data_IF_184846903789
#
_entry.id   IF_184846903789
#
_cell.length_a   1.000
_cell.length_b   1.000
_cell.length_c   1.000
_cell.angle_alpha   90.00
_cell.angle_beta   90.00
_cell.angle_gamma   90.00
#
_symmetry.space_group_name_H-M   'P 1'
#
loop_
_entity.id
_entity.type
_entity.pdbx_description
1 polymer ?
#
# COMPACT_ATOMS: atom_id res chain seq x y z
N UNK A 1 -0.23 37.04 -14.10
CA UNK A 1 -0.78 37.64 -12.48
C UNK A 1 0.09 39.15 -13.03
N UNK A 2 -0.62 40.06 -12.87
CA UNK A 2 0.07 41.57 -13.07
C UNK A 2 0.94 41.78 -14.04
N UNK A 3 0.68 41.15 -15.30
CA UNK A 3 1.48 41.10 -15.86
C UNK A 3 2.58 39.99 -16.45
N UNK A 4 2.45 39.54 -15.52
CA UNK A 4 3.37 38.14 -15.40
C UNK A 4 2.57 36.79 -15.87
N UNK A 5 3.57 35.62 -16.62
CA UNK A 5 3.18 34.63 -16.80
C UNK A 5 3.14 33.98 -15.39
N UNK A 6 2.26 32.96 -14.62
CA UNK A 6 2.28 32.31 -13.60
C UNK A 6 2.13 30.67 -14.20
N UNK A 7 2.34 29.62 -12.92
CA UNK A 7 2.05 28.43 -13.50
C UNK A 7 0.13 28.19 -13.31
N UNK A 8 -0.30 27.38 -13.79
CA UNK A 8 -2.01 27.32 -13.95
C UNK A 8 -2.28 26.85 -12.44
N UNK A 9 -1.60 26.38 -11.48
CA UNK A 9 -1.64 25.37 -10.14
C UNK A 9 -1.53 26.37 -9.13
N UNK A 10 -0.70 27.96 -9.50
CA UNK A 10 -1.55 28.76 -8.57
C UNK A 10 -2.32 29.33 -8.51
N UNK A 11 -2.91 29.51 -9.73
CA UNK A 11 -4.19 30.16 -9.60
C UNK A 11 -5.57 29.05 -9.03
N UNK A 12 -5.07 27.77 -8.78
CA UNK A 12 -6.09 26.55 -7.91
C UNK A 12 -5.32 26.90 -6.59
N UNK A 13 -4.17 27.21 -6.17
CA UNK A 13 -3.45 27.80 -4.50
C UNK A 13 -4.45 28.16 -3.57
N UNK A 14 -4.63 29.26 -4.36
CA UNK A 14 -5.49 30.69 -3.73
C UNK A 14 -6.56 30.17 -3.83
N UNK A 15 -7.12 29.56 -4.11
CA UNK A 15 -8.78 28.38 -3.55
C UNK A 15 -8.69 28.27 -2.30
N UNK A 16 -9.75 28.65 -1.48
CA UNK A 16 -10.00 27.54 -0.17
C UNK A 16 -11.38 25.91 -1.06
N UNK A 17 -10.80 25.14 0.19
CA UNK A 17 -11.40 24.18 0.26
C UNK A 17 -13.20 24.35 -0.41
N UNK A 18 -13.76 23.61 -1.44
CA UNK A 18 -15.40 23.85 -1.26
C UNK A 18 -15.38 25.16 -1.86
N UNK A 19 -14.65 25.94 -2.52
CA UNK A 19 -14.67 27.13 -3.78
C UNK A 19 -14.76 26.08 -5.28
N UNK A 20 -15.56 27.04 -5.86
CA UNK A 20 -15.68 26.39 -7.70
C UNK A 20 -14.53 26.75 -8.19
N UNK A 21 -14.43 26.17 -9.35
CA UNK A 21 -13.50 27.00 -10.59
C UNK A 21 -14.37 26.63 -11.55
N UNK A 22 -13.91 28.01 -12.76
CA UNK A 22 -14.94 27.75 -13.68
C UNK A 22 -13.52 27.33 -14.99
N UNK A 23 -14.00 26.62 -15.77
CA UNK A 23 -13.26 26.02 -16.84
C UNK A 23 -14.01 25.90 -17.99
N UNK A 24 -13.25 26.69 -19.17
CA UNK A 24 -13.56 26.87 -20.26
C UNK A 24 -12.66 25.73 -21.68
N UNK A 25 -13.49 24.81 -22.14
CA UNK A 25 -12.80 23.32 -22.20
C UNK A 25 -13.31 23.38 -23.90
N UNK A 26 -12.39 22.89 -24.75
CA UNK A 26 -12.87 22.23 -25.82
C UNK A 26 -13.34 20.43 -26.06
N UNK A 27 -14.27 20.14 -25.97
CA UNK A 27 -14.94 19.00 -26.54
C UNK A 27 -15.31 18.46 -27.37
N UNK A 28 -15.44 17.52 -28.50
CA UNK A 28 -16.57 17.08 -29.22
C UNK A 28 -16.48 18.39 -30.06
N UNK A 29 -15.39 19.07 -31.02
CA UNK A 29 -15.51 20.28 -31.49
C UNK A 29 -16.18 21.51 -30.92
N UNK A 30 -16.60 21.70 -29.58
CA UNK A 30 -17.16 22.94 -29.52
C UNK A 30 -16.65 23.04 -27.86
N UNK A 31 -16.66 24.40 -27.88
CA UNK A 31 -16.90 24.81 -26.29
C UNK A 31 -17.27 24.80 -25.41
N UNK A 32 -17.42 24.41 -24.38
CA UNK A 32 -17.65 23.93 -22.67
C UNK A 32 -17.39 24.29 -21.81
N UNK A 33 -18.08 25.31 -21.14
CA UNK A 33 -18.12 25.74 -19.87
C UNK A 33 -18.80 24.90 -18.11
N UNK A 34 -18.04 24.64 -17.82
CA UNK A 34 -17.67 23.35 -16.88
C UNK A 34 -17.55 24.45 -15.50
N UNK A 35 -17.89 24.06 -14.21
CA UNK A 35 -17.89 24.38 -13.09
C UNK A 35 -17.45 22.91 -12.12
N UNK A 36 -16.15 23.42 -11.39
CA UNK A 36 -15.94 21.67 -10.87
C UNK A 36 -15.08 22.71 -9.09
N UNK A 37 -16.03 21.85 -8.23
CA UNK A 37 -15.53 21.85 -6.98
C UNK A 37 -14.40 21.66 -6.40
N UNK A 38 -13.44 22.14 -5.90
CA UNK A 38 -12.58 22.18 -4.99
C UNK A 38 -12.65 21.29 -4.06
N UNK A 39 -12.10 20.16 -4.09
CA UNK A 39 -12.47 18.92 -3.47
C UNK A 39 -10.87 18.36 -2.50
N UNK A 40 -10.73 18.31 -1.48
CA UNK A 40 -9.61 17.50 -1.14
C UNK A 40 -10.48 15.66 -1.27
N UNK A 41 -9.95 14.93 -2.24
CA UNK A 41 -10.16 13.83 -2.40
C UNK A 41 -9.76 12.79 -1.41
N UNK A 42 -9.99 12.21 -0.63
CA UNK A 42 -9.47 10.50 -0.21
C UNK A 42 -8.78 9.80 -0.97
N UNK A 43 -7.85 9.76 -1.56
CA UNK A 43 -6.84 9.40 -2.93
C UNK A 43 -5.63 8.31 -1.87
N UNK A 44 -5.79 6.90 -1.81
CA UNK A 44 -4.93 6.05 -1.11
C UNK A 44 -3.85 6.26 -2.20
N UNK A 45 -3.95 6.53 -3.36
CA UNK A 45 -2.57 6.26 -4.37
C UNK A 45 -2.02 8.14 -4.69
N UNK A 46 -2.20 8.42 -3.38
CA UNK A 46 -1.67 10.39 -3.57
C UNK A 46 -0.64 10.52 -2.92
N UNK A 47 0.52 10.99 -3.88
CA UNK A 47 1.95 11.09 -3.09
C UNK A 47 1.70 11.86 -1.92
N UNK A 48 1.21 12.21 -0.93
CA UNK A 48 1.21 12.54 0.40
C UNK A 48 1.94 11.47 1.66
N UNK A 49 2.13 12.50 2.41
CA UNK A 49 2.54 11.94 4.11
C UNK A 49 1.16 11.88 4.70
N UNK A 50 1.32 11.40 5.41
CA UNK A 50 0.07 10.66 6.61
C UNK A 50 0.57 11.45 8.00
N UNK A 51 0.25 12.44 8.60
CA UNK A 51 0.30 12.26 10.04
C UNK A 51 -0.66 12.12 10.95
N UNK A 52 0.33 11.95 12.35
CA UNK A 52 -0.33 11.67 13.71
C UNK A 52 -1.48 9.84 13.71
N UNK A 53 -1.15 9.53 12.30
CA UNK A 53 -1.38 8.06 11.83
C UNK A 53 -0.67 6.62 12.25
N UNK A 54 -0.51 6.20 13.40
CA UNK A 54 0.05 4.72 13.08
C UNK A 54 -0.40 3.70 11.89
N UNK A 55 0.78 3.44 10.85
CA UNK A 55 0.35 2.66 10.05
C UNK A 55 -0.06 1.66 10.09
N UNK A 56 -0.97 0.90 9.47
CA UNK A 56 -2.07 -0.69 9.91
C UNK A 56 -0.60 -1.37 9.43
N UNK A 57 -0.92 -2.52 10.39
CA UNK A 57 0.17 -3.58 9.69
C UNK A 57 -1.02 -4.91 10.42
N UNK A 58 -0.22 -6.08 9.48
CA UNK A 58 -0.85 -7.13 9.85
C UNK A 58 0.67 -8.25 10.02
N UNK A 59 0.78 -9.47 11.08
CA UNK A 59 1.76 -9.57 11.20
C UNK A 59 1.17 -11.52 11.18
N UNK A 60 1.83 -12.30 10.81
CA UNK A 60 1.52 -13.83 10.52
C UNK A 60 2.76 -14.54 10.09
N UNK A 61 3.06 -15.76 11.02
CA UNK A 61 4.08 -15.99 11.30
C UNK A 61 5.65 -15.42 11.12
N UNK A 62 5.38 -14.11 11.80
CA UNK A 62 6.44 -13.38 11.62
C UNK A 62 6.69 -12.35 10.67
N UNK A 63 5.90 -12.31 9.34
CA UNK A 63 5.75 -11.79 7.91
C UNK A 63 5.03 -10.35 8.59
N UNK A 64 5.53 -8.96 8.47
CA UNK A 64 4.91 -8.01 8.84
C UNK A 64 4.17 -7.41 7.43
N UNK A 65 3.10 -7.40 7.03
CA UNK A 65 2.69 -6.45 5.74
C UNK A 65 2.32 -5.32 6.07
N UNK A 66 1.97 -4.17 5.47
CA UNK A 66 1.77 -2.94 5.75
C UNK A 66 1.30 -2.33 4.13
N UNK A 67 0.86 -0.80 4.41
CA UNK A 67 0.27 -0.25 3.27
C UNK A 67 1.37 0.74 2.98
N UNK A 68 1.35 0.48 1.30
CA UNK A 68 2.17 1.40 0.45
C UNK A 68 2.14 2.68 1.17
N UNK A 69 3.23 3.40 1.68
CA UNK A 69 2.51 4.99 2.07
C UNK A 69 4.02 6.19 1.38
N UNK A 70 4.13 6.90 1.23
CA UNK A 70 4.96 8.11 1.20
C UNK A 70 5.98 8.00 2.58
N UNK A 71 5.33 7.11 3.53
CA UNK A 71 5.89 7.36 4.96
C UNK A 71 6.91 6.09 4.97
N UNK A 72 6.34 4.80 4.44
CA UNK A 72 7.45 3.60 4.77
C UNK A 72 8.50 4.14 3.30
N UNK A 73 7.76 4.79 1.74
CA UNK A 73 9.34 4.72 0.99
C UNK A 73 10.60 5.81 1.66
N UNK A 74 9.66 6.84 2.36
CA UNK A 74 11.18 7.84 3.02
C UNK A 74 11.58 7.02 4.06
N UNK A 75 10.82 5.83 5.30
CA UNK A 75 11.83 5.38 6.07
C UNK A 75 12.74 4.32 5.30
N UNK A 76 12.11 3.90 4.21
CA UNK A 76 13.46 2.50 3.80
C UNK A 76 14.49 3.61 3.16
N UNK A 77 14.50 4.89 2.53
CA UNK A 77 15.46 5.56 2.17
C UNK A 77 15.67 5.18 0.39
N UNK A 78 16.65 5.38 -0.01
CA UNK A 78 17.34 5.11 -1.14
C UNK A 78 18.04 4.18 -1.69
N UNK A 79 18.59 3.37 -0.75
CA UNK A 79 20.03 2.80 -0.24
C UNK A 79 19.72 1.16 -0.91
N UNK A 80 18.47 0.76 -1.06
CA UNK A 80 18.33 -0.72 -1.39
C UNK A 80 17.65 -0.59 -2.90
N UNK A 81 19.33 -1.42 -3.39
CA UNK A 81 19.27 -1.64 -5.23
C UNK A 81 18.27 -2.92 -5.38
N UNK A 82 17.92 -3.04 -4.28
CA UNK A 82 16.96 -4.50 -4.85
C UNK A 82 15.51 -4.35 -5.43
N UNK A 83 15.50 -5.21 -6.47
CA UNK A 83 14.23 -5.44 -7.59
C UNK A 83 12.62 -5.13 -6.80
N UNK A 84 12.61 -5.66 -5.91
CA UNK A 84 11.09 -5.46 -4.97
C UNK A 84 11.31 -3.90 -4.54
N UNK A 85 12.02 -2.95 -4.29
CA UNK A 85 12.08 -1.83 -3.84
C UNK A 85 12.01 -0.90 -5.12
N UNK A 86 12.58 -1.07 -6.39
CA UNK A 86 12.35 -0.33 -7.63
C UNK A 86 11.03 -0.56 -7.85
N UNK A 87 10.42 -1.70 -8.01
CA UNK A 87 8.98 -1.77 -8.28
C UNK A 87 7.86 -1.26 -7.43
N UNK A 88 8.05 -1.23 -5.75
CA UNK A 88 7.55 -0.37 -4.80
C UNK A 88 7.95 1.10 -5.23
N UNK A 89 8.78 2.04 -5.60
CA UNK A 89 8.67 3.13 -6.30
C UNK A 89 8.09 3.35 -7.62
N UNK A 90 8.14 2.46 -8.17
CA UNK A 90 7.37 2.37 -9.55
C UNK A 90 5.86 2.70 -9.48
N UNK A 91 5.60 1.27 -8.22
CA UNK A 91 3.86 1.04 -7.92
C UNK A 91 3.14 2.24 -7.38
N UNK A 92 4.16 3.00 -6.67
CA UNK A 92 4.11 4.18 -5.84
C UNK A 92 3.58 5.93 -6.94
N UNK A 93 4.65 5.60 -7.68
CA UNK A 93 5.23 6.95 -8.80
C UNK A 93 3.68 6.82 -9.83
N UNK A 94 3.92 5.59 -10.56
CA UNK A 94 2.59 5.26 -11.48
C UNK A 94 1.30 4.70 -11.11
N UNK A 95 1.12 4.75 -9.75
CA UNK A 95 -0.11 4.05 -9.85
C UNK A 95 -1.62 4.34 -10.86
N UNK A 96 -1.86 5.51 -10.84
CA UNK A 96 -2.85 5.90 -11.39
C UNK A 96 -2.37 6.32 -13.59
N UNK A 97 -1.28 6.32 -13.44
CA UNK A 97 -0.60 6.68 -15.21
C UNK A 97 -1.01 5.19 -15.58
N UNK A 98 -0.46 4.17 -14.82
CA UNK A 98 -0.39 3.01 -15.25
C UNK A 98 -1.85 2.41 -15.27
N UNK A 99 -2.66 2.69 -14.09
CA UNK A 99 -3.66 1.99 -13.95
C UNK A 99 -3.28 1.23 -12.89
N UNK A 100 -2.53 0.95 -12.49
CA UNK A 100 -1.81 -0.11 -11.26
C UNK A 100 -3.50 -0.24 -9.79
N UNK A 101 -3.95 0.71 -9.88
CA UNK A 101 -5.45 1.19 -8.71
C UNK A 101 -6.33 0.25 -9.03
N UNK A 102 -6.02 0.03 -10.28
CA UNK A 102 -7.39 -0.71 -10.13
C UNK A 102 -7.68 -2.03 -10.22
N UNK A 103 -8.96 -2.38 -9.10
CA UNK A 103 -9.50 -3.63 -8.36
C UNK A 103 -8.52 -3.24 -6.72
N UNK A 104 -8.05 -2.05 -6.64
CA UNK A 104 -7.33 -2.12 -4.99
C UNK A 104 -7.94 -0.67 -4.49
N UNK A 105 -8.00 -1.32 -3.30
CA UNK A 105 -8.19 -0.06 -2.28
C UNK A 105 -6.37 0.42 -1.63
N UNK A 106 -5.89 -0.31 -1.58
CA UNK A 106 -4.26 0.43 -1.39
C UNK A 106 -3.20 -1.17 -1.78
N UNK A 107 -2.11 -0.55 -1.52
CA UNK A 107 -1.19 -1.61 -2.23
C UNK A 107 -0.33 -2.33 -0.82
N UNK A 108 -0.57 -3.66 -0.86
CA UNK A 108 -0.09 -4.31 0.60
C UNK A 108 1.20 -4.25 0.10
N UNK A 109 2.53 -4.59 1.21
CA UNK A 109 3.89 -4.22 0.81
C UNK A 109 4.01 -5.43 2.06
N UNK A 110 5.23 -6.59 2.07
CA UNK A 110 5.59 -7.00 3.17
C UNK A 110 6.82 -6.25 3.19
N UNK A 111 6.76 -5.52 4.35
CA UNK A 111 7.69 -4.19 4.78
C UNK A 111 8.95 -5.24 5.76
N UNK A 112 8.65 -6.17 6.48
CA UNK A 112 9.67 -6.84 7.54
C UNK A 112 9.69 -7.81 7.96
N UNK A 113 10.39 -8.74 8.31
CA UNK A 113 10.36 -10.09 9.06
C UNK A 113 10.83 -10.08 10.62
N UNK A 114 10.00 -10.63 11.01
CA UNK A 114 10.40 -11.08 12.41
C UNK A 114 11.23 -12.07 12.82
N UNK A 115 12.25 -12.71 12.71
CA UNK A 115 12.88 -13.40 12.93
C UNK A 115 12.72 -14.92 13.15
N UNK A 116 12.05 -16.29 12.76
CA UNK A 116 10.97 -17.39 13.44
C UNK A 116 11.81 -18.16 12.51
N UNK A 117 11.52 -20.11 12.56
CA UNK A 117 12.27 -20.83 12.03
C UNK A 117 11.49 -21.41 10.91
N UNK A 118 9.95 -20.96 11.10
CA UNK A 118 8.77 -20.81 9.96
C UNK A 118 9.16 -19.75 8.65
N UNK A 119 9.45 -18.57 8.85
CA UNK A 119 10.13 -17.79 8.22
C UNK A 119 11.60 -17.66 7.25
N UNK A 120 12.45 -18.74 7.71
CA UNK A 120 13.58 -18.65 7.39
C UNK A 120 13.68 -18.39 5.95
N UNK A 121 13.14 -18.79 4.55
CA UNK A 121 13.28 -18.24 3.78
C UNK A 121 12.34 -17.35 2.86
N UNK A 122 11.69 -16.21 4.08
CA UNK A 122 11.08 -15.20 3.67
C UNK A 122 11.97 -14.14 3.27
N UNK A 123 13.51 -13.77 3.60
CA UNK A 123 14.11 -12.84 2.80
C UNK A 123 13.92 -12.34 1.76
N UNK A 124 14.35 -12.88 0.62
CA UNK A 124 13.86 -13.21 -0.69
C UNK A 124 12.89 -12.22 -1.08
N UNK A 125 11.77 -12.48 -0.24
CA UNK A 125 10.51 -11.50 -0.49
C UNK A 125 10.71 -10.50 0.08
N UNK A 126 10.99 -9.65 0.93
CA UNK A 126 11.01 -8.61 1.25
C UNK A 126 10.84 -7.57 0.51
N UNK A 127 9.63 -6.47 0.38
CA UNK A 127 9.40 -5.19 0.02
C UNK A 127 8.74 -5.70 -1.02
N UNK A 128 8.20 -6.91 -1.07
CA UNK A 128 7.50 -7.32 -2.57
C UNK A 128 6.21 -6.88 -2.45
N UNK A 129 5.17 -6.72 -3.19
CA UNK A 129 4.35 -6.07 -2.93
C UNK A 129 3.00 -7.33 -3.33
N UNK A 130 2.28 -7.89 -2.64
CA UNK A 130 1.41 -9.26 -2.31
C UNK A 130 0.35 -8.67 -3.31
N UNK A 131 0.25 -9.76 -4.21
CA UNK A 131 -0.93 -9.92 -5.21
C UNK A 131 -2.35 -11.01 -4.72
N UNK A 132 -1.70 -12.16 -3.69
CA UNK A 132 -2.58 -13.00 -3.69
C UNK A 132 -2.22 -13.77 -2.34
N UNK A 133 -2.79 -14.34 -1.87
CA UNK A 133 -2.60 -15.14 -0.47
C UNK A 133 -3.69 -16.34 -0.61
N UNK A 134 -3.32 -17.56 -0.54
CA UNK A 134 -4.63 -18.62 -0.12
C UNK A 134 -5.24 -19.00 -1.64
N UNK A 135 -5.15 -18.30 -2.41
CA UNK A 135 -6.20 -18.22 -3.81
C UNK A 135 -7.00 -16.59 -3.44
N UNK A 136 -6.69 -15.85 -2.70
CA UNK A 136 -7.42 -14.51 -2.25
C UNK A 136 -6.88 -13.22 -3.02
N UNK A 137 -7.01 -13.00 -3.99
CA UNK A 137 -6.28 -11.52 -4.49
C UNK A 137 -6.38 -10.62 -3.24
N UNK A 138 -5.15 -9.87 -3.00
CA UNK A 138 -5.32 -9.09 -1.52
C UNK A 138 -5.39 -7.76 -2.49
N UNK A 139 -6.42 -6.38 -1.85
CA UNK A 139 -6.73 -5.41 -2.27
C UNK A 139 -6.66 -4.53 -1.56
N UNK A 140 -6.35 -4.67 -0.14
CA UNK A 140 -6.23 -4.19 1.30
C UNK A 140 -5.63 -4.91 2.17
N UNK A 141 -5.06 -4.30 3.38
CA UNK A 141 -4.92 -5.18 4.75
C UNK A 141 -5.66 -5.97 5.12
N UNK A 142 -6.91 -5.98 5.25
CA UNK A 142 -8.30 -6.50 6.13
C UNK A 142 -8.21 -8.04 5.11
N UNK A 143 -8.02 -7.65 3.55
CA UNK A 143 -8.10 -9.55 2.85
C UNK A 143 -7.29 -10.06 3.35
N UNK A 144 -5.71 -9.50 3.99
CA UNK A 144 -4.33 -10.07 4.40
C UNK A 144 -4.59 -11.09 5.57
N UNK A 145 -5.16 -10.53 6.73
CA UNK A 145 -6.21 -11.49 7.31
C UNK A 145 -6.76 -11.95 7.26
N UNK A 146 -7.91 -12.32 6.48
CA UNK A 146 -9.00 -13.03 5.84
C UNK A 146 -7.97 -14.07 4.86
N UNK A 147 -7.17 -14.02 4.14
CA UNK A 147 -6.68 -14.71 3.62
C UNK A 147 -6.12 -15.92 4.34
N UNK A 148 -4.95 -16.11 5.47
CA UNK A 148 -4.12 -16.17 6.76
C UNK A 148 -5.63 -17.50 7.46
N UNK A 149 -6.45 -17.12 7.54
CA UNK A 149 -7.75 -18.01 8.37
C UNK A 149 -8.02 -18.93 7.45
N UNK A 150 -7.72 -19.26 5.97
CA UNK A 150 -7.79 -20.13 5.42
C UNK A 150 -6.78 -20.77 4.24
N UNK A 151 -5.89 -21.32 5.06
CA UNK A 151 -4.83 -22.39 4.05
C UNK A 151 -5.57 -23.29 2.87
N UNK A 152 -4.33 -23.13 2.03
CA UNK A 152 -4.85 -24.09 1.39
C UNK A 152 -3.69 -25.57 1.08
N UNK A 153 -4.19 -26.38 1.77
CA UNK A 153 -3.69 -27.94 1.49
C UNK A 153 -3.14 -28.13 2.37
N UNK A 154 -2.84 -26.93 3.37
CA UNK A 154 -2.45 -27.25 4.88
C UNK A 154 -1.25 -26.42 4.86
N UNK A 155 -1.12 -25.37 3.99
CA UNK A 155 0.24 -24.33 3.77
C UNK A 155 -0.39 -23.09 3.57
N UNK A 156 -0.48 -21.74 4.06
CA UNK A 156 -0.20 -20.54 2.92
C UNK A 156 0.39 -20.02 2.22
N UNK A 157 0.31 -19.97 1.11
CA UNK A 157 0.98 -19.56 -0.30
C UNK A 157 0.97 -18.04 -0.91
N UNK A 158 2.05 -17.27 -0.48
CA UNK A 158 1.98 -15.85 -0.84
C UNK A 158 2.09 -15.62 -2.01
N UNK A 159 1.67 -15.08 -2.59
CA UNK A 159 2.38 -14.29 -4.01
C UNK A 159 2.70 -12.88 -4.46
N UNK A 160 3.51 -12.60 -4.72
CA UNK A 160 4.15 -11.11 -5.17
C UNK A 160 4.07 -10.89 -6.53
N UNK A 161 4.03 -9.79 -6.76
CA UNK A 161 4.04 -8.83 -8.23
C UNK A 161 5.62 -9.12 -8.24
N UNK A 162 5.57 -9.15 -9.80
CA UNK A 162 7.01 -8.86 -10.37
C UNK A 162 7.83 -10.65 -10.04
N UNK A 163 7.10 -11.37 -9.50
CA UNK A 163 8.21 -12.21 -8.73
C UNK A 163 6.98 -13.66 -9.10
N UNK A 164 7.80 -14.58 -9.67
CA UNK A 164 7.13 -15.83 -10.33
C UNK A 164 7.37 -17.31 -8.79
N UNK A 165 8.11 -16.80 -8.08
CA UNK A 165 8.46 -17.49 -6.79
C UNK A 165 7.26 -17.44 -5.97
N UNK A 166 6.80 -18.39 -5.39
CA UNK A 166 5.71 -18.37 -3.89
C UNK A 166 5.93 -18.43 -2.50
N UNK A 167 5.98 -17.92 -1.62
CA UNK A 167 6.44 -18.01 -0.54
C UNK A 167 5.44 -19.16 0.08
N UNK A 168 6.05 -19.81 0.35
CA UNK A 168 4.82 -20.90 1.31
C UNK A 168 5.04 -21.34 2.69
N UNK A 169 4.67 -21.79 3.49
CA UNK A 169 4.51 -21.84 5.33
C UNK A 169 3.38 -22.20 5.19
N UNK A 170 3.84 -23.61 6.31
CA UNK A 170 3.34 -24.80 7.03
C UNK A 170 1.96 -23.63 7.90
N UNK A 171 0.66 -23.79 7.76
CA UNK A 171 -0.23 -23.49 8.35
C UNK A 171 -0.26 -23.67 10.18
N UNK A 172 0.28 -25.24 10.54
CA UNK A 172 0.13 -24.97 11.41
C UNK A 172 0.84 -25.29 12.65
N UNK A 173 2.56 -24.46 11.78
CA UNK A 173 3.64 -24.04 12.38
C UNK A 173 3.51 -22.28 12.17
N UNK A 174 2.71 -22.11 11.21
CA UNK A 174 2.85 -20.87 11.88
C UNK A 174 1.60 -20.14 13.12
N UNK A 175 0.71 -20.68 13.16
CA UNK A 175 -0.57 -20.77 14.00
C UNK A 175 0.40 -20.64 15.44
N UNK A 176 1.35 -21.47 15.46
CA UNK A 176 2.26 -21.71 16.82
C UNK A 176 2.90 -20.71 16.86
N UNK A 177 4.08 -20.46 15.67
CA UNK A 177 4.89 -19.19 15.95
C UNK A 177 4.16 -18.14 16.08
N UNK A 178 3.16 -17.97 15.80
CA UNK A 178 2.65 -16.19 16.62
C UNK A 178 2.42 -16.22 17.81
N UNK A 179 2.51 -17.17 18.55
CA UNK A 179 2.19 -16.89 20.11
C UNK A 179 4.18 -16.29 20.42
N UNK A 180 4.54 -17.81 20.57
CA UNK A 180 6.05 -17.42 20.28
C UNK A 180 6.69 -16.27 19.55
N UNK A 181 6.10 -15.89 18.80
CA UNK A 181 7.05 -14.19 18.01
C UNK A 181 6.07 -13.02 18.90
N UNK A 182 5.03 -13.06 19.48
CA UNK A 182 4.34 -11.98 20.29
C UNK A 182 5.23 -12.21 21.03
N UNK A 183 5.06 -12.75 21.83
CA UNK A 183 6.23 -13.30 23.49
C UNK A 183 7.48 -12.67 23.06
N UNK A 184 8.25 -12.74 22.20
CA UNK A 184 9.67 -12.97 21.81
C UNK A 184 9.51 -11.28 21.78
N UNK A 185 8.69 -10.39 20.73
CA UNK A 185 9.34 -9.24 20.24
C UNK A 185 8.16 -8.32 20.37
N UNK A 186 7.30 -8.17 21.73
CA UNK A 186 6.79 -7.73 22.53
C UNK A 186 5.75 -6.84 21.73
N UNK A 187 5.21 -7.23 20.70
CA UNK A 187 3.71 -7.54 19.77
C UNK A 187 2.70 -7.19 20.76
N UNK A 188 2.19 -6.33 20.80
CA UNK A 188 0.56 -6.28 21.67
C UNK A 188 -0.44 -6.39 20.97
N UNK A 189 -0.45 -6.47 19.38
CA UNK A 189 -1.18 -7.13 18.42
C UNK A 189 -0.84 -7.22 17.09
N UNK A 190 -1.00 -8.48 16.73
CA UNK A 190 -0.50 -9.01 15.66
C UNK A 190 -1.46 -8.26 14.16
N UNK A 191 -2.90 -7.45 14.78
CA UNK A 191 -3.72 -7.07 13.60
C UNK A 191 -3.49 -5.33 14.36
N UNK A 192 -3.22 -4.21 13.93
CA UNK A 192 -3.43 -2.93 13.94
C UNK A 192 -3.84 -2.59 12.57
N UNK A 193 -5.64 -1.62 13.18
CA UNK A 193 -6.57 -1.54 12.03
C UNK A 193 -6.33 0.23 12.34
N UNK A 194 -6.53 0.96 11.36
CA UNK A 194 -6.62 2.12 11.82
C UNK A 194 -8.32 2.76 12.64
N UNK A 195 -9.37 1.90 12.73
CA UNK A 195 -10.33 1.66 12.95
C UNK A 195 -10.44 1.62 14.80
N UNK A 196 -9.14 1.16 15.24
CA UNK A 196 -8.98 0.77 16.93
C UNK A 196 -8.85 2.09 17.61
N UNK A 197 -9.51 2.98 17.22
CA UNK A 197 -9.53 4.32 18.36
C UNK A 197 -10.87 4.37 19.24
#
# INVERSE_FOLDING_TARGET
>A
MDGVPVLFAELLERKLKGDSITLVLWREKSEQTIRIPLTHPDDPFAFRYTYERTPPYVVAGGLVFTELSRNLLAAVGRYGQERNLQYLHYCFQYAKIDGLYTNRDCFVVFSHRLPHKVNTYADNFLWGVVSQINNIPIRNLKDVAKAFESPVGGFHIIRFEENDDMLVLDAEQVKQADEEINNRYGINKLIHSCEDR
#
